data_IF_295142160392
#
_entry.id   IF_295142160392
#
_cell.length_a   1.000
_cell.length_b   1.000
_cell.length_c   1.000
_cell.angle_alpha   90.00
_cell.angle_beta   90.00
_cell.angle_gamma   90.00
#
_symmetry.space_group_name_H-M   'P 1'
#
loop_
_entity.id
_entity.type
_entity.pdbx_description
1 polymer ?
#
# COMPACT_ATOMS: atom_id res chain seq x y z
N UNK A 1 5.84 21.19 -23.58
CA UNK A 1 5.57 22.22 -22.71
C UNK A 1 6.80 21.62 -21.51
N UNK A 2 6.83 22.77 -20.31
CA UNK A 2 8.29 22.76 -19.71
C UNK A 2 7.29 22.82 -18.04
N UNK A 3 8.04 21.65 -17.19
CA UNK A 3 6.74 21.66 -15.84
C UNK A 3 8.13 21.43 -14.97
N UNK A 4 7.79 22.07 -14.02
CA UNK A 4 8.71 22.01 -12.30
C UNK A 4 8.05 20.32 -11.76
N UNK A 5 9.44 20.07 -11.47
CA UNK A 5 8.92 19.22 -10.71
C UNK A 5 9.39 19.58 -9.42
N UNK A 6 7.85 19.46 -8.65
CA UNK A 6 8.29 20.55 -7.17
C UNK A 6 8.63 19.93 -6.04
N UNK A 7 8.77 18.35 -5.86
CA UNK A 7 8.85 17.32 -4.92
C UNK A 7 9.47 16.35 -5.25
N UNK A 8 10.59 16.11 -4.53
CA UNK A 8 11.06 14.80 -4.72
C UNK A 8 10.68 13.70 -3.31
N UNK A 9 9.90 12.72 -3.61
CA UNK A 9 9.81 12.01 -2.26
C UNK A 9 10.79 10.65 -2.32
N UNK A 10 11.40 10.89 -1.46
CA UNK A 10 12.75 10.40 -1.00
C UNK A 10 12.20 9.31 0.50
N UNK A 11 12.00 7.93 -0.14
CA UNK A 11 11.32 7.52 0.74
C UNK A 11 11.64 5.77 0.87
N UNK A 12 11.84 4.83 2.38
CA UNK A 12 11.56 3.79 2.38
C UNK A 12 10.56 3.40 3.46
N UNK A 13 10.07 2.18 3.36
CA UNK A 13 9.13 1.19 4.15
C UNK A 13 7.47 2.74 3.93
N UNK A 14 7.26 2.77 4.62
CA UNK A 14 5.70 3.28 4.50
C UNK A 14 5.46 4.50 3.47
N UNK A 15 6.53 5.50 2.99
CA UNK A 15 6.98 6.60 1.81
C UNK A 15 7.19 5.69 0.90
N UNK A 16 7.91 4.61 0.77
CA UNK A 16 8.01 3.92 -0.87
C UNK A 16 6.99 4.04 -1.72
N UNK A 17 5.91 3.93 -1.46
CA UNK A 17 4.72 4.20 -2.31
C UNK A 17 4.67 5.09 -3.21
N UNK A 18 5.06 5.93 -2.52
CA UNK A 18 4.96 7.65 -3.22
C UNK A 18 6.18 8.18 -3.69
N UNK A 19 7.18 7.85 -3.05
CA UNK A 19 8.61 7.50 -3.55
C UNK A 19 8.44 7.10 -5.43
N UNK A 20 8.44 6.10 -4.87
CA UNK A 20 7.97 4.66 -6.43
C UNK A 20 6.94 5.32 -7.61
N UNK A 21 6.07 6.07 -6.82
CA UNK A 21 5.30 6.69 -7.66
C UNK A 21 5.74 8.07 -8.59
N UNK A 22 6.48 9.19 -7.88
CA UNK A 22 6.98 10.14 -7.89
C UNK A 22 8.02 9.55 -8.92
N UNK A 23 9.00 8.64 -9.31
CA UNK A 23 10.31 8.56 -9.67
C UNK A 23 9.94 7.79 -11.14
N UNK A 24 8.45 7.32 -10.60
CA UNK A 24 8.13 6.42 -12.39
C UNK A 24 7.19 7.52 -13.25
N UNK A 25 6.25 8.37 -12.43
CA UNK A 25 5.90 9.22 -13.22
C UNK A 25 6.75 9.89 -13.79
N UNK A 26 7.69 10.56 -13.37
CA UNK A 26 9.11 11.49 -13.45
C UNK A 26 9.83 10.64 -15.14
N UNK A 27 9.99 9.70 -14.56
CA UNK A 27 10.59 8.82 -16.18
C UNK A 27 9.85 8.76 -17.04
N UNK A 28 8.34 8.59 -16.88
CA UNK A 28 7.00 8.31 -17.70
C UNK A 28 7.04 10.12 -18.66
N UNK A 29 6.93 10.98 -17.98
CA UNK A 29 7.24 12.08 -18.71
C UNK A 29 8.25 12.69 -19.23
N UNK A 30 9.51 11.99 -18.50
CA UNK A 30 10.54 12.48 -20.02
C UNK A 30 10.72 11.31 -21.05
N UNK A 31 10.23 10.45 -20.97
CA UNK A 31 10.27 9.47 -21.99
C UNK A 31 9.21 10.21 -23.02
N UNK A 32 8.08 10.58 -22.57
CA UNK A 32 7.02 11.34 -23.14
C UNK A 32 7.53 12.71 -23.86
N UNK A 33 9.00 13.21 -24.08
CA UNK A 33 8.86 14.23 -24.41
C UNK A 33 9.21 15.24 -23.30
N UNK A 34 8.32 15.42 -22.44
CA UNK A 34 8.23 16.52 -21.21
C UNK A 34 9.66 17.26 -20.71
N UNK A 35 10.17 18.35 -20.87
CA UNK A 35 11.17 19.06 -20.61
C UNK A 35 10.83 19.33 -19.08
N UNK A 36 11.32 18.93 -18.18
CA UNK A 36 11.17 19.01 -16.55
C UNK A 36 12.14 19.69 -15.43
N UNK A 37 11.93 20.73 -14.94
CA UNK A 37 12.89 21.24 -14.73
C UNK A 37 12.83 21.37 -12.85
N UNK A 38 13.90 21.76 -12.17
CA UNK A 38 14.03 21.24 -10.47
C UNK A 38 14.39 22.51 -10.01
N UNK A 39 14.25 24.02 -10.29
CA UNK A 39 14.18 25.31 -9.89
C UNK A 39 13.57 26.34 -9.68
N UNK A 40 12.72 26.20 -8.36
CA UNK A 40 11.71 27.09 -8.67
C UNK A 40 11.39 28.98 -9.70
N UNK A 41 13.16 28.98 -10.08
CA UNK A 41 13.31 30.36 -10.63
C UNK A 41 13.20 29.73 -12.04
N UNK A 42 13.26 28.42 -12.28
CA UNK A 42 13.24 28.27 -13.96
C UNK A 42 11.99 28.82 -14.57
N UNK A 43 11.81 29.04 -15.68
CA UNK A 43 10.61 28.97 -16.93
C UNK A 43 9.92 27.75 -16.65
N UNK A 44 8.63 27.80 -16.43
CA UNK A 44 7.83 27.01 -16.52
C UNK A 44 6.17 27.01 -16.24
N UNK A 45 5.42 26.61 -16.87
CA UNK A 45 4.27 26.55 -16.84
C UNK A 45 3.28 26.04 -16.44
N UNK A 46 3.08 24.84 -15.41
CA UNK A 46 3.01 24.40 -14.60
C UNK A 46 3.77 23.62 -13.16
N UNK A 47 3.31 23.57 -12.32
CA UNK A 47 4.37 22.90 -11.33
C UNK A 47 3.52 21.64 -10.66
N UNK A 48 3.97 20.25 -10.91
CA UNK A 48 3.69 19.21 -10.23
C UNK A 48 4.35 18.50 -9.01
N UNK A 49 3.43 18.33 -8.09
CA UNK A 49 3.50 17.75 -6.76
C UNK A 49 2.88 16.28 -6.74
N UNK A 50 3.71 15.22 -6.38
CA UNK A 50 3.25 14.33 -5.77
C UNK A 50 3.34 13.85 -4.72
N UNK A 51 2.60 13.92 -3.38
CA UNK A 51 2.67 14.24 -1.96
C UNK A 51 0.87 13.66 -1.25
N UNK A 52 1.10 13.68 -0.24
CA UNK A 52 0.16 13.19 0.86
C UNK A 52 -0.36 15.26 0.94
N UNK A 53 -1.75 15.71 1.07
CA UNK A 53 -2.36 16.84 0.96
C UNK A 53 -1.70 18.16 2.07
N UNK A 54 -1.20 17.37 3.24
CA UNK A 54 -1.14 17.84 4.39
C UNK A 54 0.48 18.28 3.96
N UNK A 55 1.70 17.63 3.06
CA UNK A 55 2.72 18.03 2.82
C UNK A 55 2.59 18.88 1.47
N UNK A 56 1.70 19.60 0.89
CA UNK A 56 1.57 20.24 -0.17
C UNK A 56 1.89 21.47 0.02
N UNK A 57 2.25 22.07 -0.81
CA UNK A 57 3.48 23.35 -0.75
C UNK A 57 3.44 24.32 -1.89
N UNK A 58 2.26 24.95 -2.40
CA UNK A 58 2.06 25.47 -4.00
C UNK A 58 3.59 26.93 -4.14
N UNK A 59 3.35 26.41 -4.91
CA UNK A 59 4.65 27.55 -5.87
C UNK A 59 3.65 29.13 -6.39
N UNK A 60 4.04 30.13 -5.37
CA UNK A 60 3.20 31.36 -5.32
C UNK A 60 3.69 32.03 -6.87
N UNK A 61 2.43 32.36 -7.31
CA UNK A 61 2.42 32.89 -8.86
C UNK A 61 2.31 32.05 -10.01
N UNK A 62 2.48 30.56 -9.64
CA UNK A 62 2.67 29.50 -11.15
C UNK A 62 1.16 28.72 -10.96
N UNK A 63 0.69 27.92 -12.07
CA UNK A 63 -0.65 26.92 -11.80
C UNK A 63 0.48 25.55 -11.28
N UNK A 64 -0.79 25.36 -9.90
CA UNK A 64 -0.02 23.50 -9.49
C UNK A 64 -1.13 22.56 -9.38
N UNK A 65 -0.67 21.46 -9.72
CA UNK A 65 -0.94 20.44 -9.91
C UNK A 65 -0.87 19.40 -8.46
N UNK A 66 -1.76 19.06 -7.69
CA UNK A 66 -1.74 18.21 -7.22
C UNK A 66 -1.82 16.72 -7.32
N UNK A 67 -0.65 15.86 -7.51
CA UNK A 67 -1.47 14.19 -7.59
C UNK A 67 -1.49 14.04 -5.96
N UNK A 68 -2.83 13.28 -5.78
CA UNK A 68 -2.88 12.66 -4.18
C UNK A 68 -3.72 11.71 -4.08
N UNK A 69 -3.82 11.14 -3.18
CA UNK A 69 -5.04 10.07 -3.15
C UNK A 69 -5.46 10.18 -1.28
N UNK A 70 -6.38 9.32 -1.29
CA UNK A 70 -7.21 9.31 0.07
C UNK A 70 -7.73 8.05 0.17
N UNK A 71 -7.46 6.97 1.09
CA UNK A 71 -8.31 5.58 0.99
C UNK A 71 -8.92 5.44 2.05
N UNK A 72 -9.45 6.73 2.09
CA UNK A 72 -10.85 6.36 3.48
C UNK A 72 -11.83 7.30 2.84
N UNK A 73 -13.00 6.84 3.20
CA UNK A 73 -14.56 7.56 2.84
C UNK A 73 -14.44 9.11 3.25
N UNK A 74 -13.41 9.44 4.14
CA UNK A 74 -13.61 11.24 4.34
C UNK A 74 -12.01 11.63 4.27
N UNK A 75 -12.32 13.23 4.37
CA UNK A 75 -10.29 13.27 4.91
C UNK A 75 -10.14 13.40 6.07
N UNK A 76 -9.15 13.13 6.65
CA UNK A 76 -8.51 13.91 8.10
C UNK A 76 -8.53 14.74 8.23
N UNK A 77 -8.67 15.49 9.18
CA UNK A 77 -8.34 17.15 9.39
C UNK A 77 -6.99 17.34 8.90
N UNK A 78 -6.19 16.97 9.02
CA UNK A 78 -5.10 17.10 8.95
C UNK A 78 -4.25 17.14 7.76
N UNK A 79 -5.30 16.42 6.38
CA UNK A 79 -5.16 16.30 5.09
C UNK A 79 -6.38 17.45 4.54
N UNK A 80 -7.03 18.39 5.04
CA UNK A 80 -7.97 19.26 4.87
C UNK A 80 -6.40 20.69 4.59
N UNK A 81 -6.44 20.55 3.04
CA UNK A 81 -5.71 21.73 2.73
C UNK A 81 -6.35 23.02 2.70
N UNK A 82 -6.37 24.52 3.50
CA UNK A 82 -6.32 25.51 3.38
C UNK A 82 -6.68 25.99 2.18
N UNK A 83 -8.08 27.09 2.20
CA UNK A 83 -7.97 28.08 1.03
C UNK A 83 -6.92 28.61 0.36
N UNK A 84 -6.02 29.67 0.73
CA UNK A 84 -5.37 29.95 0.59
C UNK A 84 -4.22 29.09 -0.02
N UNK A 85 -4.07 27.97 -0.18
CA UNK A 85 -3.09 26.65 0.04
C UNK A 85 -3.44 25.59 -1.31
N UNK A 86 -4.88 26.04 -1.28
CA UNK A 86 -5.13 24.92 -2.54
C UNK A 86 -4.28 24.61 -4.20
N UNK A 87 -4.04 23.72 -4.63
CA UNK A 87 -4.26 23.42 -6.55
C UNK A 87 -5.17 24.17 -7.26
N UNK A 88 -4.47 24.63 -8.44
CA UNK A 88 -5.15 24.86 -9.22
C UNK A 88 -5.94 23.84 -10.13
N UNK A 89 -6.02 22.25 -9.43
CA UNK A 89 -6.32 20.89 -9.76
C UNK A 89 -5.70 20.11 -9.15
N UNK A 90 -6.60 18.79 -8.74
CA UNK A 90 -6.31 17.97 -8.40
C UNK A 90 -6.09 16.91 -9.37
N UNK A 91 -4.81 16.07 -9.13
CA UNK A 91 -5.20 14.40 -10.01
C UNK A 91 -5.38 13.15 -8.70
N UNK A 92 -6.25 12.72 -8.83
CA UNK A 92 -6.59 11.71 -8.28
C UNK A 92 -6.48 9.97 -8.83
N UNK A 93 -6.31 8.91 -8.26
CA UNK A 93 -6.55 7.38 -9.16
C UNK A 93 -7.28 7.01 -9.59
N UNK A 94 -8.31 7.52 -8.77
CA UNK A 94 -10.02 7.03 -8.98
C UNK A 94 -10.97 7.47 -8.84
N UNK A 95 -12.23 7.53 -9.16
CA UNK A 95 -13.40 8.01 -8.81
C UNK A 95 -13.51 8.05 -7.34
N UNK A 96 -13.45 6.85 -6.58
CA UNK A 96 -13.54 7.15 -5.05
C UNK A 96 -13.09 8.32 -4.72
N UNK A 97 -11.80 8.47 -4.80
CA UNK A 97 -10.84 9.69 -4.71
C UNK A 97 -11.48 11.01 -4.85
N UNK A 98 -11.70 11.12 -6.61
CA UNK A 98 -12.55 11.69 -7.13
C UNK A 98 -13.22 12.67 -5.93
N UNK A 99 -14.38 11.49 -5.28
CA UNK A 99 -16.23 12.46 -4.69
C UNK A 99 -15.10 12.48 -3.37
N UNK A 100 -14.10 11.39 -2.60
CA UNK A 100 -14.18 12.43 -1.45
C UNK A 100 -13.46 13.65 -1.35
N UNK A 101 -12.70 13.94 -2.42
CA UNK A 101 -11.80 15.50 -2.44
C UNK A 101 -12.95 16.29 -2.64
N UNK A 102 -14.13 16.12 -3.88
CA UNK A 102 -15.46 17.06 -4.09
C UNK A 102 -16.19 17.02 -3.05
N UNK A 103 -16.44 16.74 -1.79
CA UNK A 103 -17.08 17.20 -0.73
C UNK A 103 -16.28 18.29 -0.10
N UNK A 104 -14.91 18.53 -0.35
CA UNK A 104 -14.24 18.99 0.27
C UNK A 104 -13.89 21.11 -0.77
N UNK A 105 -13.68 20.18 -1.83
CA UNK A 105 -12.95 21.39 -3.23
C UNK A 105 -13.85 21.24 -4.12
N UNK A 106 -13.82 23.18 -4.71
CA UNK A 106 -15.25 23.24 -5.76
C UNK A 106 -13.62 23.45 -6.88
N UNK A 107 -12.79 23.09 -6.91
CA UNK A 107 -11.48 22.80 -8.06
C UNK A 107 -11.45 22.08 -9.19
N UNK A 108 -10.94 22.04 -9.71
CA UNK A 108 -11.20 20.66 -10.93
C UNK A 108 -10.53 19.81 -10.47
N UNK A 109 -10.72 18.39 -10.58
CA UNK A 109 -10.20 16.96 -10.30
C UNK A 109 -10.40 16.17 -11.38
N UNK A 110 -9.68 15.69 -11.72
CA UNK A 110 -9.04 14.88 -12.93
C UNK A 110 -8.70 13.18 -12.11
N UNK A 111 -9.19 12.27 -13.39
CA UNK A 111 -9.02 11.14 -12.79
C UNK A 111 -7.72 10.38 -13.47
N UNK A 112 -6.72 9.83 -13.41
CA UNK A 112 -5.67 9.39 -13.82
C UNK A 112 -5.42 8.29 -13.06
N UNK A 113 -5.71 7.38 -13.33
CA UNK A 113 -5.40 5.89 -12.67
C UNK A 113 -3.45 5.33 -12.86
N UNK A 114 -3.89 5.04 -11.77
CA UNK A 114 -1.71 4.34 -11.28
C UNK A 114 -1.52 3.22 -12.20
N UNK A 115 -0.67 3.07 -12.97
CA UNK A 115 -0.41 2.00 -13.87
C UNK A 115 0.57 1.12 -13.27
N UNK A 116 1.48 0.51 -13.96
CA UNK A 116 2.14 -0.81 -13.26
C UNK A 116 4.00 -0.46 -14.58
N UNK A 117 4.51 -0.95 -14.47
CA UNK A 117 6.04 -1.23 -14.95
C UNK A 117 5.93 -2.33 -15.86
N UNK A 118 5.49 -1.83 -17.24
CA UNK A 118 5.29 -2.80 -18.35
C UNK A 118 6.20 -3.82 -18.75
N UNK A 119 7.57 -3.31 -18.33
CA UNK A 119 9.00 -4.28 -18.80
C UNK A 119 9.17 -5.19 -17.59
N UNK A 120 8.92 -4.65 -16.15
CA UNK A 120 8.89 -5.59 -15.14
C UNK A 120 7.95 -6.49 -14.99
N UNK A 121 6.45 -5.58 -14.61
CA UNK A 121 5.69 -6.31 -14.65
C UNK A 121 4.60 -7.22 -15.98
N UNK A 122 5.17 -7.82 -16.93
CA UNK A 122 4.61 -8.14 -18.08
C UNK A 122 3.42 -9.36 -17.51
N UNK A 123 2.59 -9.38 -18.65
CA UNK A 123 1.48 -10.56 -18.39
C UNK A 123 2.25 -11.58 -17.93
N UNK A 124 1.80 -12.61 -17.25
CA UNK A 124 2.18 -14.35 -17.44
C UNK A 124 1.46 -14.78 -16.91
N UNK A 125 0.90 -16.02 -17.74
CA UNK A 125 0.28 -17.29 -17.97
C UNK A 125 0.44 -17.91 -16.97
N UNK A 126 -0.11 -18.04 -15.91
CA UNK A 126 -0.12 -19.36 -14.97
C UNK A 126 -0.80 -20.93 -14.79
N UNK A 127 0.18 -20.88 -14.54
CA UNK A 127 0.21 -22.94 -14.62
C UNK A 127 -0.19 -23.55 -13.53
N UNK A 128 -1.23 -24.23 -13.65
CA UNK A 128 -1.71 -25.00 -12.65
C UNK A 128 -0.50 -25.94 -11.60
N UNK A 129 -0.42 -26.20 -10.43
CA UNK A 129 0.86 -26.26 -9.49
C UNK A 129 0.98 -27.81 -10.00
N UNK A 130 2.00 -28.35 -10.51
CA UNK A 130 2.69 -29.87 -11.00
C UNK A 130 2.35 -30.93 -9.81
N UNK A 131 2.52 -32.12 -10.99
CA UNK A 131 2.69 -33.04 -8.72
C UNK A 131 3.76 -33.04 -8.07
N UNK A 132 3.35 -32.78 -7.08
CA UNK A 132 4.11 -32.17 -5.95
C UNK A 132 4.27 -31.18 -5.71
N UNK A 133 4.19 -30.17 -6.40
CA UNK A 133 3.51 -28.27 -6.28
C UNK A 133 3.00 -27.94 -5.48
N UNK A 134 3.33 -27.35 -4.49
CA UNK A 134 2.23 -26.33 -3.13
C UNK A 134 1.24 -25.73 -4.44
N UNK A 135 0.39 -25.42 -4.08
CA UNK A 135 -0.50 -24.27 -4.72
C UNK A 135 0.31 -23.42 -3.60
N UNK A 136 0.45 -21.79 -4.24
CA UNK A 136 0.63 -21.36 -3.58
C UNK A 136 -0.08 -20.11 -3.43
N UNK A 137 -0.27 -19.72 -2.18
CA UNK A 137 -1.61 -17.94 -2.19
C UNK A 137 -0.04 -16.95 -1.80
N UNK A 138 -0.03 -15.79 -1.97
CA UNK A 138 0.98 -15.05 -2.25
C UNK A 138 0.00 -13.65 -1.51
N UNK A 139 0.54 -12.94 -0.17
CA UNK A 139 -0.24 -11.60 0.21
C UNK A 139 1.42 -10.67 0.16
N UNK A 140 1.21 -9.58 -0.22
CA UNK A 140 2.63 -8.82 -0.41
C UNK A 140 1.74 -7.19 0.12
N UNK A 141 2.67 -6.31 0.94
CA UNK A 141 2.43 -5.10 1.39
C UNK A 141 3.56 -4.87 2.41
N UNK A 142 2.77 -3.67 3.09
CA UNK A 142 3.88 -3.29 4.43
C UNK A 142 2.60 -3.92 5.59
N UNK A 143 3.66 -4.08 6.69
CA UNK A 143 2.74 -4.95 7.63
C UNK A 143 1.69 -4.16 8.90
N UNK A 144 1.25 -3.04 8.06
CA UNK A 144 0.64 -1.39 8.70
C UNK A 144 -0.75 -2.55 8.83
N UNK A 145 -1.65 -2.52 10.17
CA UNK A 145 -3.30 -2.79 9.97
C UNK A 145 -3.76 -2.61 8.67
N UNK A 146 -3.98 -1.65 8.52
CA UNK A 146 -4.95 -1.85 7.37
C UNK A 146 -4.56 -2.46 6.06
N UNK A 147 -2.98 -2.65 6.06
CA UNK A 147 -2.60 -3.92 4.32
C UNK A 147 -3.20 -5.27 5.09
N UNK A 148 -4.21 -5.66 6.08
CA UNK A 148 -4.81 -6.67 6.18
C UNK A 148 -4.14 -8.24 6.25
N UNK A 149 -2.69 -7.91 6.70
CA UNK A 149 -2.03 -9.04 6.87
C UNK A 149 -2.56 -10.00 8.55
N UNK A 150 -2.72 -9.28 8.86
CA UNK A 150 -4.11 -10.53 10.24
C UNK A 150 -5.03 -11.12 9.81
N UNK A 151 -6.01 -10.38 8.97
CA UNK A 151 -6.99 -11.31 8.05
C UNK A 151 -6.26 -12.60 7.80
N UNK A 152 -5.36 -12.39 6.56
CA UNK A 152 -4.80 -13.44 5.76
C UNK A 152 -4.30 -14.59 7.20
N UNK A 153 -3.25 -13.88 7.74
CA UNK A 153 -3.04 -14.95 9.07
C UNK A 153 -3.87 -15.94 10.03
N UNK A 154 -5.02 -15.18 10.38
CA UNK A 154 -6.26 -15.75 10.77
C UNK A 154 -7.10 -16.57 9.72
N UNK A 155 -7.29 -16.64 8.62
CA UNK A 155 -7.97 -17.05 7.69
C UNK A 155 -7.44 -18.60 6.88
N UNK A 156 -5.49 -18.40 7.19
CA UNK A 156 -5.04 -19.53 6.70
C UNK A 156 -4.97 -20.55 8.18
N UNK A 157 -4.82 -19.77 9.49
CA UNK A 157 -4.93 -20.89 10.71
C UNK A 157 -6.50 -21.59 11.05
N UNK A 158 -7.17 -20.72 11.16
CA UNK A 158 -8.77 -20.76 10.66
C UNK A 158 -8.69 -22.50 9.83
N UNK A 159 -8.57 -22.04 8.20
CA UNK A 159 -8.71 -23.02 7.54
C UNK A 159 -7.74 -24.49 8.37
N UNK A 160 -6.65 -23.93 8.43
CA UNK A 160 -5.66 -25.66 8.75
C UNK A 160 -6.71 -26.27 9.89
N UNK A 161 -6.91 -25.38 11.08
CA UNK A 161 -7.55 -26.08 12.16
C UNK A 161 -8.91 -26.98 11.44
N UNK A 162 -9.59 -26.77 10.62
CA UNK A 162 -10.98 -27.46 9.94
C UNK A 162 -10.47 -28.55 9.31
N UNK A 163 -8.93 -29.27 9.62
CA UNK A 163 -8.47 -30.37 8.90
C UNK A 163 -8.85 -30.61 7.53
N UNK A 164 -9.49 -29.83 6.56
CA UNK A 164 -9.84 -29.69 5.10
C UNK A 164 -8.85 -29.16 4.31
N UNK A 165 -7.76 -28.63 5.01
CA UNK A 165 -6.46 -27.70 3.78
C UNK A 165 -5.85 -28.85 3.72
N UNK A 166 -5.79 -28.57 2.33
CA UNK A 166 -4.81 -29.83 1.07
C UNK A 166 -3.34 -29.33 1.63
N UNK A 167 -2.78 -30.77 1.92
CA UNK A 167 -1.60 -31.26 2.67
C UNK A 167 -0.52 -30.01 1.54
N UNK A 168 -0.73 -29.98 0.22
CA UNK A 168 -0.24 -29.00 -0.76
C UNK A 168 -0.43 -27.46 -0.68
N UNK A 169 -0.46 -26.65 -0.11
CA UNK A 169 -0.84 -25.48 0.12
C UNK A 169 0.34 -24.75 0.95
N UNK A 170 0.43 -23.82 0.13
CA UNK A 170 2.00 -22.60 0.90
C UNK A 170 1.25 -20.96 0.82
N UNK A 171 1.31 -20.39 1.97
CA UNK A 171 0.97 -19.09 2.03
C UNK A 171 2.56 -18.52 2.18
N UNK A 172 2.37 -17.88 1.33
CA UNK A 172 3.41 -16.79 0.95
C UNK A 172 3.88 -14.89 1.55
N UNK A 173 3.70 -14.40 2.93
CA UNK A 173 3.65 -13.16 3.14
C UNK A 173 4.91 -12.96 3.09
N UNK A 174 4.71 -11.63 1.42
CA UNK A 174 5.84 -10.85 1.56
C UNK A 174 5.62 -9.48 2.16
N UNK A 175 6.38 -9.16 2.83
CA UNK A 175 6.45 -7.78 3.38
C UNK A 175 7.73 -6.61 3.28
N UNK A 176 7.80 -5.27 3.79
CA UNK A 176 8.51 -4.21 3.94
C UNK A 176 8.60 -3.93 5.29
N UNK A 177 9.89 -4.22 5.91
CA UNK A 177 9.97 -3.88 7.31
C UNK A 177 10.76 -4.96 8.36
N UNK A 178 11.01 -4.80 9.52
CA UNK A 178 11.87 -5.31 10.21
C UNK A 178 10.62 -5.95 11.42
N UNK A 179 10.26 -7.12 11.64
CA UNK A 179 9.28 -7.26 12.15
C UNK A 179 9.71 -6.96 13.98
N UNK A 180 9.47 -5.70 14.38
CA UNK A 180 9.07 -5.59 15.71
C UNK A 180 8.03 -6.51 16.28
N UNK A 181 7.47 -6.07 18.10
CA UNK A 181 7.26 -7.18 18.67
C UNK A 181 5.29 -7.34 18.01
N UNK A 182 5.33 -6.68 16.67
CA UNK A 182 3.65 -6.43 16.25
C UNK A 182 3.83 -7.84 14.92
N UNK A 183 4.23 -8.49 14.95
CA UNK A 183 3.49 -10.18 15.02
C UNK A 183 3.40 -10.92 16.00
N UNK A 184 3.07 -10.70 17.01
CA UNK A 184 2.93 -10.82 18.93
C UNK A 184 1.35 -11.13 18.05
N UNK A 185 0.48 -10.78 17.36
CA UNK A 185 -0.85 -10.86 17.39
C UNK A 185 -1.39 -12.65 17.03
N UNK A 186 0.07 -13.30 16.00
CA UNK A 186 -0.24 -14.82 16.19
C UNK A 186 -0.74 -15.36 17.51
N UNK A 187 -0.24 -15.25 18.19
CA UNK A 187 -0.75 -15.63 19.98
C UNK A 187 -2.31 -14.36 20.21
N UNK A 188 -2.28 -13.37 20.29
CA UNK A 188 -3.22 -12.87 20.63
C UNK A 188 -4.60 -13.40 20.03
N UNK A 189 -4.67 -13.43 18.62
CA UNK A 189 -5.30 -13.77 17.89
C UNK A 189 -6.16 -15.14 18.39
N UNK A 190 -4.87 -16.36 18.97
CA UNK A 190 -5.45 -17.45 19.25
C UNK A 190 -5.58 -17.69 20.44
N UNK A 191 -5.36 -16.67 21.24
CA UNK A 191 -5.75 -16.52 23.01
C UNK A 191 -6.94 -15.96 22.81
N UNK A 192 -7.48 -14.80 22.00
CA UNK A 192 -8.38 -13.99 22.26
C UNK A 192 -10.02 -14.72 21.77
N UNK A 193 -9.71 -15.92 20.86
CA UNK A 193 -10.91 -17.06 20.97
C UNK A 193 -11.36 -17.57 22.07
N UNK A 194 -10.35 -17.58 23.09
CA UNK A 194 -10.38 -18.33 24.27
C UNK A 194 -10.96 -17.39 25.08
N UNK A 195 -10.73 -16.38 25.37
CA UNK A 195 -10.92 -14.99 26.16
C UNK A 195 -12.81 -14.44 25.52
N UNK A 196 -13.00 -14.60 24.22
CA UNK A 196 -13.96 -14.38 23.90
C UNK A 196 -15.26 -15.04 24.26
N UNK A 197 -14.66 -16.72 24.90
CA UNK A 197 -15.98 -17.66 25.59
C UNK A 197 -16.15 -17.47 26.93
N UNK A 198 -15.20 -16.91 27.31
CA UNK A 198 -15.36 -16.40 28.90
C UNK A 198 -15.71 -14.86 29.13
N UNK A 199 -15.83 -13.96 28.40
CA UNK A 199 -16.31 -12.62 28.71
C UNK A 199 -17.21 -11.65 27.89
N UNK A 200 -17.50 -12.92 26.76
CA UNK A 200 -19.05 -12.04 25.87
C UNK A 200 -19.11 -10.48 25.70
N UNK A 201 -17.65 -9.91 25.41
CA UNK A 201 -17.80 -8.49 25.44
C UNK A 201 -18.30 -8.12 23.38
N UNK A 202 -18.76 -6.99 23.29
CA UNK A 202 -18.96 -6.32 22.15
C UNK A 202 -17.63 -5.92 21.29
N UNK A 203 -17.71 -5.93 20.16
CA UNK A 203 -16.46 -5.53 19.43
C UNK A 203 -16.31 -4.19 20.27
N UNK A 204 -14.74 -3.80 20.73
CA UNK A 204 -14.27 -2.08 21.04
C UNK A 204 -12.76 -2.47 20.45
N UNK A 205 -12.33 -1.12 20.17
CA UNK A 205 -11.05 -0.76 19.51
C UNK A 205 -10.01 -1.71 19.90
N UNK A 206 -9.45 -2.31 18.73
CA UNK A 206 -7.65 -3.15 19.26
C UNK A 206 -6.83 -1.75 19.67
N UNK A 207 -6.73 -1.54 21.14
CA UNK A 207 -5.83 -1.02 21.77
C UNK A 207 -4.64 -1.60 22.08
N UNK A 208 -3.27 -1.86 21.48
CA UNK A 208 -2.33 -2.69 21.39
C UNK A 208 -1.46 -2.10 22.26
N UNK A 209 -1.31 -2.43 23.06
CA UNK A 209 0.00 -2.43 24.40
C UNK A 209 0.86 -3.20 24.29
N UNK A 210 2.41 -2.65 23.57
CA UNK A 210 3.24 -3.52 23.75
C UNK A 210 3.51 -4.06 24.82
N UNK A 211 3.27 -5.10 25.26
CA UNK A 211 3.57 -6.18 26.30
C UNK A 211 4.69 -7.12 26.25
N UNK A 212 5.67 -7.64 26.50
CA UNK A 212 7.17 -8.46 26.08
C UNK A 212 6.13 -9.90 26.29
N UNK A 213 6.40 -10.63 25.25
CA UNK A 213 6.28 -12.27 25.52
C UNK A 213 6.99 -12.62 24.31
N UNK A 214 7.60 -14.18 24.60
CA UNK A 214 8.91 -14.52 24.38
C UNK A 214 9.12 -15.25 22.50
N UNK A 215 10.18 -15.41 22.20
CA UNK A 215 11.26 -15.59 21.02
C UNK A 215 10.82 -16.52 20.28
N UNK A 216 10.14 -17.35 20.20
CA UNK A 216 9.66 -18.92 19.59
C UNK A 216 8.41 -18.63 19.22
N UNK A 217 7.80 -18.08 18.24
CA UNK A 217 6.49 -18.10 16.95
C UNK A 217 6.48 -19.89 16.29
N UNK A 218 5.43 -20.88 16.87
CA UNK A 218 5.50 -21.66 16.00
C UNK A 218 4.76 -21.55 14.71
N UNK A 219 6.08 -22.31 13.61
CA UNK A 219 5.83 -22.37 12.79
C UNK A 219 4.68 -23.30 12.46
N UNK A 220 3.51 -22.21 11.82
CA UNK A 220 2.65 -22.89 11.31
C UNK A 220 2.64 -23.65 9.68
N UNK A 221 2.09 -24.75 9.51
CA UNK A 221 2.61 -25.64 8.51
C UNK A 221 1.83 -24.64 7.43
N UNK A 222 2.87 -24.85 6.28
CA UNK A 222 2.44 -24.29 4.99
C UNK A 222 2.90 -22.83 5.10
N UNK A 223 3.20 -22.07 6.04
CA UNK A 223 3.06 -20.34 6.27
C UNK A 223 5.12 -20.49 5.81
N UNK A 224 5.15 -19.06 5.00
CA UNK A 224 6.38 -18.55 4.74
C UNK A 224 6.00 -17.07 4.92
N UNK A 225 7.20 -16.57 5.97
CA UNK A 225 7.13 -14.90 5.64
C UNK A 225 8.76 -14.03 5.26
N UNK A 226 8.78 -13.45 4.85
CA UNK A 226 9.88 -13.45 4.15
C UNK A 226 9.68 -11.17 4.06
N UNK A 227 10.31 -10.86 4.68
CA UNK A 227 10.53 -9.73 5.16
C UNK A 227 12.40 -9.13 4.54
N UNK A 228 12.58 -9.93 3.76
CA UNK A 228 13.78 -8.98 2.89
C UNK A 228 13.57 -7.93 2.15
N UNK A 229 14.45 -7.37 1.85
CA UNK A 229 14.34 -6.10 0.79
C UNK A 229 14.35 -6.81 -0.32
N UNK A 230 13.36 -7.28 -1.43
CA UNK A 230 13.42 -7.47 -2.64
C UNK A 230 13.93 -6.68 -3.77
N UNK A 231 14.86 -6.94 -4.79
CA UNK A 231 14.75 -6.48 -5.70
C UNK A 231 13.57 -6.08 -6.66
N UNK A 232 13.46 -5.12 -7.86
CA UNK A 232 12.17 -4.76 -8.33
C UNK A 232 11.79 -6.47 -9.34
N UNK A 233 12.80 -7.11 -9.67
CA UNK A 233 12.61 -8.06 -10.34
C UNK A 233 12.51 -9.65 -9.71
N UNK A 234 12.84 -9.54 -8.69
CA UNK A 234 12.86 -10.67 -7.71
C UNK A 234 11.63 -10.53 -7.10
N UNK A 235 10.71 -9.40 -6.92
CA UNK A 235 9.37 -9.22 -6.56
C UNK A 235 8.16 -9.64 -7.67
N UNK A 236 8.56 -9.20 -9.32
CA UNK A 236 7.81 -9.46 -10.31
C UNK A 236 8.24 -10.95 -10.14
N UNK A 237 9.37 -11.76 -10.34
CA UNK A 237 9.29 -13.59 -10.25
C UNK A 237 8.64 -13.91 -9.44
N UNK A 238 8.51 -13.12 -7.69
CA UNK A 238 7.60 -13.90 -6.52
C UNK A 238 6.35 -13.68 -6.96
N UNK A 239 5.74 -12.62 -8.07
CA UNK A 239 4.35 -12.52 -7.97
C UNK A 239 4.55 -13.69 -9.74
N UNK A 240 4.60 -13.85 -10.01
CA UNK A 240 4.99 -15.34 -11.40
C UNK A 240 4.70 -15.96 -10.23
N UNK A 241 5.25 -16.72 -9.20
CA UNK A 241 5.40 -18.10 -8.87
C UNK A 241 4.01 -18.12 -7.63
N UNK A 242 2.89 -17.09 -7.45
CA UNK A 242 1.88 -17.36 -7.18
C UNK A 242 1.34 -17.85 -7.97
N UNK A 243 -0.16 -19.12 -7.13
CA UNK A 243 -1.39 -19.07 -7.96
C UNK A 243 -2.39 -18.96 -8.00
N UNK A 244 -2.81 -17.49 -6.37
CA UNK A 244 -3.51 -16.71 -5.82
C UNK A 244 -2.82 -15.90 -4.91
N UNK A 245 -3.50 -14.11 -5.18
CA UNK A 245 -3.63 -13.56 -4.11
C UNK A 245 -3.89 -13.25 -3.32
N UNK A 246 -4.04 -12.55 -2.25
CA UNK A 246 -4.84 -12.44 -1.46
C UNK A 246 -4.54 -10.99 -0.86
N UNK A 247 -5.39 -9.99 -0.93
CA UNK A 247 -5.52 -8.57 -0.41
C UNK A 247 -6.22 -7.81 0.30
N UNK A 248 -6.50 -8.44 0.91
CA UNK A 248 -7.87 -7.95 2.15
C UNK A 248 -7.28 -6.58 2.86
N UNK A 249 -6.87 -5.28 1.68
CA UNK A 249 -6.98 -4.30 2.28
C UNK A 249 -7.76 -3.69 3.01
N UNK A 250 -8.16 -3.12 4.49
CA UNK A 250 -9.37 -2.21 5.16
C UNK A 250 -9.45 -1.39 4.27
N UNK A 251 -7.96 -0.42 3.74
CA UNK A 251 -8.28 1.17 3.14
C UNK A 251 -7.16 1.78 4.03
N UNK A 252 -7.08 3.15 4.05
CA UNK A 252 -6.24 4.10 5.13
C UNK A 252 -6.94 3.99 6.02
N UNK A 253 -6.19 4.16 7.33
CA UNK A 253 -6.60 4.26 8.77
C UNK A 253 -6.62 5.36 9.34
#
# INVERSE_FOLDING_TARGET
>A
MKILWANEVQGIGGAYGYATHAAKMKEALIAAGVTLCFDEKDDFGLAVHIVLPNMFRPIRGKKNLLFTMNETVDLHPDYVIEKERLPDFFVVPCKFCRDVFAHYYSVPIEICPEGIDPVLFQFHQRKAPGPGEPFRFLWVGSAGPRKGHDIVSLAWTRWLRTGRMPRNCRLYIKTSGVYGPEMRYYRAALNSERQRRVNGLPHGPYFWESNKLPASTPKLPGLVVDARNLLASELADLYRSAHAFILPSRGEA
#
